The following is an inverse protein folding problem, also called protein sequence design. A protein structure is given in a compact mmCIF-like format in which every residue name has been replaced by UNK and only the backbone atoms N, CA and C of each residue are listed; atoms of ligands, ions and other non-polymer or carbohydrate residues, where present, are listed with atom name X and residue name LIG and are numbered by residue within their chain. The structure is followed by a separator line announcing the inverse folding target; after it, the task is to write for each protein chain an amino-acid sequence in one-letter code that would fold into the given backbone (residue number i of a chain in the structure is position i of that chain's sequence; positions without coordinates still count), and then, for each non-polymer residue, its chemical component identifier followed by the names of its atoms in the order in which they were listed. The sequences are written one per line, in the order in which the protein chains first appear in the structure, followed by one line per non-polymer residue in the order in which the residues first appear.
data_IF_410725628469
#
_entry.id   IF_410725628469
#
_cell.length_a   1.000
_cell.length_b   1.000
_cell.length_c   1.000
_cell.angle_alpha   90.00
_cell.angle_beta   90.00
_cell.angle_gamma   90.00
#
_symmetry.space_group_name_H-M   'P 1'
#
loop_
_entity.id
_entity.type
_entity.pdbx_description
1 polymer ?
#
# COMPACT_ATOMS: atom_id res chain seq x y z
N UNK A 1 -10.86 23.96 -26.59
CA UNK A 1 -12.60 23.57 -26.15
C UNK A 1 -12.30 23.19 -24.67
N UNK A 2 -12.80 23.96 -24.02
CA UNK A 2 -12.04 23.84 -22.35
C UNK A 2 -12.78 22.87 -21.90
N UNK A 3 -11.99 21.91 -21.17
CA UNK A 3 -12.33 20.37 -20.28
C UNK A 3 -11.81 21.71 -18.89
N UNK A 4 -11.56 22.32 -18.75
CA UNK A 4 -10.66 23.57 -17.95
C UNK A 4 -11.99 24.07 -16.87
N UNK A 5 -13.13 23.66 -17.31
CA UNK A 5 -14.02 24.44 -15.97
C UNK A 5 -14.55 23.24 -14.60
N UNK A 6 -14.15 22.46 -14.77
CA UNK A 6 -14.59 20.64 -13.71
C UNK A 6 -13.70 20.48 -12.48
N UNK A 7 -12.20 20.44 -12.92
CA UNK A 7 -10.67 20.07 -12.45
C UNK A 7 -10.65 21.58 -11.28
N UNK A 8 -10.94 22.66 -12.04
CA UNK A 8 -11.10 24.29 -11.17
C UNK A 8 -11.76 24.27 -10.13
N UNK A 9 -13.17 24.42 -10.47
CA UNK A 9 -14.09 24.62 -9.68
C UNK A 9 -14.15 22.78 -8.25
N UNK A 10 -13.42 21.41 -8.81
CA UNK A 10 -13.24 20.43 -7.49
C UNK A 10 -11.99 20.96 -6.69
N UNK A 11 -10.70 21.38 -7.04
CA UNK A 11 -9.19 22.17 -5.92
C UNK A 11 -9.95 23.27 -5.95
N UNK A 12 -10.85 23.99 -5.78
CA UNK A 12 -11.54 25.02 -5.06
C UNK A 12 -12.20 24.63 -4.03
N UNK A 13 -13.03 23.39 -4.26
CA UNK A 13 -13.47 23.01 -3.02
C UNK A 13 -12.99 22.44 -1.79
N UNK A 14 -11.80 21.34 -2.96
CA UNK A 14 -11.29 20.77 -1.91
C UNK A 14 -9.79 20.75 -2.17
N UNK A 15 -9.01 21.88 -1.57
CA UNK A 15 -7.82 22.67 -1.66
C UNK A 15 -6.78 21.71 -0.98
N UNK A 16 -5.84 21.35 -1.65
CA UNK A 16 -4.63 20.31 -1.35
C UNK A 16 -3.72 20.55 -1.69
N UNK A 17 -2.40 20.46 -1.26
CA UNK A 17 -0.52 20.38 -1.25
C UNK A 17 -0.34 19.80 -2.69
N UNK A 18 -0.92 18.79 -3.03
CA UNK A 18 -0.32 18.03 -3.67
C UNK A 18 -0.56 18.60 -5.33
N UNK A 19 0.32 18.69 -6.15
CA UNK A 19 0.08 18.86 -7.32
C UNK A 19 -0.04 17.77 -8.27
N UNK A 20 -1.76 18.44 -8.85
CA UNK A 20 -1.94 18.06 -9.89
C UNK A 20 -2.08 18.37 -11.17
N UNK A 21 -1.21 19.58 -11.82
CA UNK A 21 -0.73 19.66 -12.72
C UNK A 21 -0.61 19.04 -13.53
N UNK A 22 -1.51 19.09 -15.08
CA UNK A 22 -0.39 18.37 -16.04
C UNK A 22 -1.17 16.98 -16.12
N UNK A 23 -1.85 16.64 -14.69
CA UNK A 23 -2.39 15.18 -14.74
C UNK A 23 -3.82 15.03 -14.30
N UNK A 24 -4.73 14.42 -15.56
CA UNK A 24 -5.92 13.75 -16.26
C UNK A 24 -6.58 13.40 -14.53
N UNK A 25 -7.70 14.51 -13.90
CA UNK A 25 -8.51 13.52 -13.14
C UNK A 25 -8.98 11.95 -13.18
N UNK A 26 -8.72 11.11 -12.29
CA UNK A 26 -9.57 9.82 -11.97
C UNK A 26 -10.22 9.97 -12.88
N UNK A 27 -10.47 8.66 -13.58
CA UNK A 27 -12.09 8.29 -13.88
C UNK A 27 -13.50 8.25 -13.04
N UNK A 28 -14.39 8.75 -13.72
CA UNK A 28 -15.64 9.32 -12.79
C UNK A 28 -16.10 7.83 -11.92
N UNK A 29 -15.66 6.94 -12.84
CA UNK A 29 -16.12 5.15 -12.37
C UNK A 29 -14.94 4.48 -11.41
N UNK A 30 -14.08 5.08 -11.18
CA UNK A 30 -12.49 4.94 -10.80
C UNK A 30 -11.85 4.39 -11.70
N UNK A 31 -10.71 3.55 -11.46
CA UNK A 31 -9.91 3.00 -12.33
C UNK A 31 -10.28 1.61 -12.48
N UNK A 32 -10.08 0.79 -13.88
CA UNK A 32 -10.43 -0.45 -13.99
C UNK A 32 -9.11 -1.24 -13.65
N UNK A 33 -9.40 -2.30 -13.63
CA UNK A 33 -8.37 -2.95 -13.65
C UNK A 33 -7.52 -2.80 -14.77
N UNK A 34 -7.81 -2.85 -15.87
CA UNK A 34 -6.67 -2.92 -17.11
C UNK A 34 -6.17 -1.14 -16.56
N UNK A 35 -6.72 -0.42 -16.73
CA UNK A 35 -5.81 0.69 -16.36
C UNK A 35 -5.00 0.77 -15.35
N UNK A 36 -5.08 -0.27 -14.27
CA UNK A 36 -4.12 -0.89 -12.72
C UNK A 36 -2.77 -1.66 -13.04
N UNK A 37 -3.48 -2.22 -14.12
CA UNK A 37 -2.41 -3.23 -14.79
C UNK A 37 -1.49 -2.77 -15.29
N UNK A 38 -2.28 -2.15 -16.65
CA UNK A 38 -1.21 -1.12 -17.76
C UNK A 38 0.18 0.13 -16.84
N UNK A 39 -0.82 0.82 -15.59
CA UNK A 39 -0.18 1.29 -15.17
C UNK A 39 1.02 0.56 -14.29
N UNK A 40 1.28 0.15 -13.72
CA UNK A 40 2.35 -1.24 -13.01
C UNK A 40 3.20 -1.82 -14.05
N UNK A 41 3.00 -2.66 -15.05
CA UNK A 41 3.42 -3.03 -16.36
C UNK A 41 4.21 -1.93 -16.57
N UNK A 42 3.63 -0.47 -17.05
CA UNK A 42 4.45 0.52 -17.80
C UNK A 42 5.75 1.19 -16.32
N UNK A 43 5.31 0.99 -15.69
CA UNK A 43 5.68 1.83 -14.25
C UNK A 43 5.11 3.53 -14.23
N UNK A 44 4.01 3.64 -14.55
CA UNK A 44 3.10 5.13 -14.92
C UNK A 44 2.65 5.16 -13.51
N UNK A 45 3.26 4.79 -12.15
CA UNK A 45 2.40 4.99 -10.97
C UNK A 45 2.13 6.54 -10.83
N UNK A 46 2.66 7.08 -11.22
CA UNK A 46 2.33 8.98 -11.17
C UNK A 46 0.98 9.46 -11.87
N UNK A 47 0.51 8.23 -12.43
CA UNK A 47 -0.51 8.26 -13.09
C UNK A 47 -2.08 7.75 -12.27
N UNK A 48 -1.93 6.95 -11.61
CA UNK A 48 -2.88 6.63 -10.16
C UNK A 48 -2.71 7.89 -9.19
N UNK A 49 -4.02 8.42 -9.30
CA UNK A 49 -4.06 9.06 -8.21
C UNK A 49 -5.39 9.18 -7.89
N UNK A 50 -5.32 9.97 -6.03
CA UNK A 50 -6.76 10.18 -5.74
C UNK A 50 -8.02 11.27 -6.20
N UNK A 51 -8.37 11.44 -6.17
CA UNK A 51 -9.51 12.75 -6.54
C UNK A 51 -9.09 13.65 -5.84
N UNK A 52 -9.49 15.08 -6.25
CA UNK A 52 -8.81 15.81 -5.32
C UNK A 52 -9.88 16.05 -3.76
N UNK A 53 -10.81 15.35 -3.64
CA UNK A 53 -11.34 14.83 -1.92
C UNK A 53 -11.27 14.08 -1.70
N UNK A 54 -10.75 13.14 -2.23
CA UNK A 54 -9.91 12.33 -0.95
C UNK A 54 -8.42 12.33 -0.73
N UNK A 55 -7.46 13.25 -2.12
CA UNK A 55 -6.23 13.86 -1.72
C UNK A 55 -6.46 14.65 -0.66
N UNK A 56 -7.32 15.86 -0.46
CA UNK A 56 -7.73 16.75 0.96
C UNK A 56 -8.51 16.06 2.04
N UNK A 57 -8.95 15.04 1.71
CA UNK A 57 -9.01 14.29 3.24
C UNK A 57 -8.05 13.10 3.32
N UNK A 58 -7.38 12.68 3.18
CA UNK A 58 -5.74 12.37 3.30
C UNK A 58 -5.09 13.25 3.81
N UNK A 59 -4.70 14.40 3.27
CA UNK A 59 -3.71 15.55 3.97
C UNK A 59 -4.78 16.17 5.06
N UNK A 60 -5.85 15.91 5.71
CA UNK A 60 -6.50 16.51 6.56
C UNK A 60 -5.91 15.80 7.65
N UNK A 61 -6.17 14.33 7.72
CA UNK A 61 -5.98 13.18 8.17
C UNK A 61 -4.81 13.08 8.85
N UNK A 62 -3.58 13.73 7.93
CA UNK A 62 -2.24 13.32 8.33
C UNK A 62 -1.68 14.64 9.15
N UNK A 63 -2.66 15.88 8.64
CA UNK A 63 -2.87 16.91 9.96
C UNK A 63 -2.84 17.16 11.38
N UNK A 64 -3.96 16.07 11.66
CA UNK A 64 -4.52 15.75 12.65
C UNK A 64 -3.68 14.93 13.63
N UNK A 65 -2.38 13.83 12.99
CA UNK A 65 -2.07 13.07 13.79
C UNK A 65 -0.47 14.32 14.96
N UNK A 66 -0.56 13.77 15.70
CA UNK A 66 0.80 14.33 16.87
C UNK A 66 1.57 14.09 16.70
N UNK A 67 2.47 14.82 15.52
CA UNK A 67 3.85 14.69 15.41
C UNK A 67 4.73 14.64 16.69
N UNK A 68 4.14 15.77 17.41
CA UNK A 68 5.20 15.68 18.79
C UNK A 68 5.21 14.46 19.31
N UNK A 69 3.98 13.67 19.62
CA UNK A 69 4.02 12.74 20.23
C UNK A 69 4.45 11.26 19.35
N UNK A 70 4.35 11.43 18.52
CA UNK A 70 4.77 9.93 17.31
C UNK A 70 6.15 10.35 16.51
N UNK A 71 6.68 11.49 16.28
CA UNK A 71 7.61 11.89 15.59
C UNK A 71 7.13 12.00 13.96
N UNK A 72 7.18 10.81 13.56
CA UNK A 72 6.72 10.63 11.98
C UNK A 72 5.31 9.51 12.15
N UNK A 73 4.33 9.87 10.45
CA UNK A 73 3.41 9.30 10.51
C UNK A 73 3.62 7.80 10.69
N UNK A 74 4.58 7.59 10.32
CA UNK A 74 4.59 5.74 10.03
C UNK A 74 4.75 4.95 11.77
N UNK A 75 5.41 5.58 12.49
CA UNK A 75 5.45 5.72 13.67
C UNK A 75 4.30 5.56 14.87
N UNK A 76 3.17 6.52 14.00
CA UNK A 76 1.56 6.87 14.50
C UNK A 76 1.04 5.34 13.73
N UNK A 77 1.50 4.88 12.76
CA UNK A 77 0.84 3.66 12.27
C UNK A 77 0.93 2.36 12.58
N UNK A 78 2.63 2.34 12.52
CA UNK A 78 3.03 1.31 13.37
C UNK A 78 2.25 1.22 15.01
N UNK A 79 2.44 2.01 16.10
CA UNK A 79 2.06 2.33 17.52
C UNK A 79 0.24 2.18 17.18
N UNK A 80 -0.18 2.49 16.60
CA UNK A 80 -1.49 3.43 16.58
C UNK A 80 -2.21 2.57 15.70
N UNK A 81 -2.07 1.84 14.73
CA UNK A 81 -2.90 1.48 13.76
C UNK A 81 -2.58 -0.02 13.37
N UNK A 82 -1.59 -0.63 13.65
CA UNK A 82 -1.21 -1.87 13.30
C UNK A 82 -1.01 -2.83 14.32
N UNK A 83 -0.88 -1.59 15.94
CA UNK A 83 -0.31 -2.34 16.69
C UNK A 83 1.23 -2.96 17.06
N UNK A 84 2.06 -2.30 16.64
CA UNK A 84 3.95 -2.55 16.53
C UNK A 84 4.15 -1.76 17.19
N UNK A 85 4.21 -1.99 18.89
CA UNK A 85 4.55 -1.07 19.71
C UNK A 85 6.17 -0.98 19.72
N UNK A 86 6.97 -2.27 18.84
CA UNK A 86 8.72 -2.77 19.34
C UNK A 86 8.97 -2.36 17.48
N UNK A 87 7.63 -1.62 16.86
CA UNK A 87 8.41 -1.38 15.60
C UNK A 87 9.69 0.29 15.78
N UNK A 88 10.44 -0.12 15.77
CA UNK A 88 11.46 0.86 15.55
C UNK A 88 12.27 0.88 14.27
N UNK A 89 12.69 2.30 13.49
CA UNK A 89 13.32 2.35 12.61
C UNK A 89 14.68 1.85 12.84
N UNK A 90 15.06 0.58 12.27
CA UNK A 90 16.72 0.29 12.30
C UNK A 90 17.57 0.98 11.92
N UNK A 91 17.25 2.49 11.54
CA UNK A 91 18.75 3.77 11.46
C UNK A 91 17.87 4.28 12.83
N UNK A 92 17.21 4.54 13.41
CA UNK A 92 16.80 4.93 14.71
C UNK A 92 17.79 4.18 15.32
N UNK A 93 17.41 2.79 15.83
CA UNK A 93 18.37 1.75 16.37
C UNK A 93 19.86 2.29 16.73
N UNK A 94 20.63 2.41 15.66
CA UNK A 94 21.74 2.98 15.36
C UNK A 94 22.00 3.94 16.48
N UNK A 95 21.69 5.34 16.75
CA UNK A 95 21.76 6.11 17.51
C UNK A 95 22.49 5.89 18.84
N UNK A 96 21.41 4.89 19.61
CA UNK A 96 21.86 5.22 21.05
C UNK A 96 22.52 3.81 21.49
N UNK A 97 23.76 3.26 20.96
CA UNK A 97 24.96 2.96 21.05
C UNK A 97 26.46 3.48 20.95
N UNK A 98 26.14 4.58 20.34
CA UNK A 98 27.30 5.52 20.37
C UNK A 98 27.58 6.02 22.01
N UNK A 99 28.40 5.37 22.91
CA UNK A 99 29.62 5.88 23.75
C UNK A 99 30.45 5.68 23.39
N UNK A 100 31.24 4.79 22.36
CA UNK A 100 32.42 4.56 22.62
C UNK A 100 32.65 4.61 20.62
N UNK A 101 33.82 5.46 20.61
CA UNK A 101 34.85 5.55 19.26
C UNK A 101 35.12 4.50 18.69
N UNK A 102 34.21 3.92 17.40
CA UNK A 102 35.50 2.78 16.81
C UNK A 102 34.40 2.54 15.22
N UNK A 103 34.74 2.48 14.54
CA UNK A 103 34.37 2.19 13.51
C UNK A 103 33.16 1.88 12.58
N UNK A 104 32.58 2.83 11.76
CA UNK A 104 31.42 3.09 10.94
C UNK A 104 30.91 1.68 10.16
N UNK A 105 31.22 0.13 10.60
CA UNK A 105 31.05 -0.63 9.57
C UNK A 105 29.56 -0.34 9.77
N UNK A 106 28.75 -0.33 8.91
CA UNK A 106 27.29 -0.12 8.40
C UNK A 106 26.73 -1.47 8.19
N UNK A 107 26.09 -1.78 9.40
CA UNK A 107 25.36 -2.96 9.33
C UNK A 107 24.51 -3.43 8.19
N UNK A 108 24.69 -4.54 7.86
CA UNK A 108 23.92 -5.24 6.59
C UNK A 108 22.54 -5.15 6.81
N UNK A 109 21.79 -4.77 6.11
CA UNK A 109 20.50 -5.01 5.87
C UNK A 109 19.81 -6.38 6.99
N UNK A 110 20.49 -7.10 6.35
CA UNK A 110 20.35 -8.51 7.37
C UNK A 110 20.49 -8.14 9.10
N UNK A 111 21.41 -7.64 9.42
CA UNK A 111 21.67 -7.48 10.71
C UNK A 111 20.32 -6.16 11.50
N UNK A 112 20.29 -5.46 10.18
CA UNK A 112 19.62 -3.76 10.79
C UNK A 112 17.96 -4.93 11.25
N UNK A 113 17.65 -5.81 10.77
CA UNK A 113 15.85 -6.54 10.88
C UNK A 113 16.55 -7.69 11.94
N UNK A 114 17.43 -8.16 12.75
CA UNK A 114 17.63 -9.37 13.23
C UNK A 114 16.75 -9.16 14.16
N UNK A 115 16.58 -8.13 14.99
CA UNK A 115 15.31 -8.39 16.13
C UNK A 115 13.85 -8.14 15.86
N UNK A 116 13.75 -7.48 14.89
CA UNK A 116 12.72 -7.05 14.62
C UNK A 116 11.76 -8.53 14.68
N UNK A 117 10.55 -8.57 14.84
CA UNK A 117 9.85 -9.63 14.30
C UNK A 117 9.42 -9.75 13.04
N UNK A 118 9.04 -10.48 12.57
CA UNK A 118 8.30 -10.43 10.83
C UNK A 118 7.10 -10.77 11.08
N UNK A 119 6.28 -9.28 10.89
CA UNK A 119 4.94 -9.47 10.87
C UNK A 119 4.93 -8.63 9.06
N UNK A 120 3.37 -8.91 9.08
CA UNK A 120 2.38 -8.27 7.80
C UNK A 120 1.24 -8.46 8.40
N UNK A 121 0.57 -7.36 8.17
CA UNK A 121 -0.62 -6.86 8.43
C UNK A 121 -1.21 -6.17 7.09
N UNK A 122 -2.25 -7.29 6.11
CA UNK A 122 -3.18 -6.40 4.95
C UNK A 122 -4.26 -5.73 6.06
N UNK A 123 -4.67 -4.71 5.07
CA UNK A 123 -5.80 -3.36 6.12
C UNK A 123 -6.12 -3.00 4.53
N UNK A 124 -7.50 -3.00 4.92
CA UNK A 124 -8.11 -1.67 3.59
C UNK A 124 -7.58 -0.32 3.85
N UNK A 125 -7.50 -0.13 2.23
CA UNK A 125 -7.06 1.26 2.03
C UNK A 125 -7.75 2.49 2.60
N UNK A 126 -7.79 3.33 4.16
CA UNK A 126 -8.57 4.36 4.25
C UNK A 126 -8.91 5.69 3.45
N UNK A 127 -7.69 5.65 2.51
CA UNK A 127 -7.44 6.41 1.57
C UNK A 127 -7.24 6.27 0.41
N UNK A 128 -8.00 5.45 -0.53
CA UNK A 128 -7.89 5.07 -1.70
C UNK A 128 -7.76 5.69 -3.14
N UNK A 129 -7.21 5.15 -4.15
CA UNK A 129 -7.59 5.87 -5.26
C UNK A 129 -8.72 5.24 -5.75
N UNK A 130 -9.68 6.18 -6.26
CA UNK A 130 -11.35 5.60 -6.94
C UNK A 130 -10.56 4.55 -7.76
N UNK A 131 -11.28 3.22 -7.38
CA UNK A 131 -11.59 2.24 -8.09
C UNK A 131 -12.51 1.76 -8.11
N UNK A 132 -13.06 1.21 -9.83
CA UNK A 132 -14.18 0.12 -9.97
C UNK A 132 -14.81 -0.67 -8.58
N UNK A 133 -16.11 -0.17 -8.37
CA UNK A 133 -16.76 -1.25 -7.42
C UNK A 133 -16.78 -2.70 -7.44
N UNK A 134 -15.99 -3.22 -8.11
CA UNK A 134 -15.61 -4.75 -8.41
C UNK A 134 -13.91 -4.92 -7.47
N UNK A 135 -13.50 -4.08 -7.19
CA UNK A 135 -12.02 -3.99 -6.98
C UNK A 135 -11.81 -3.31 -5.37
N UNK A 136 -11.41 -4.26 -4.45
CA UNK A 136 -10.87 -3.73 -3.54
C UNK A 136 -9.41 -3.26 -3.04
N UNK A 137 -9.10 -2.13 -2.30
CA UNK A 137 -7.62 -1.35 -2.69
C UNK A 137 -7.11 -1.98 -1.04
N UNK A 138 -6.50 -2.48 -0.86
CA UNK A 138 -5.53 -3.08 0.48
C UNK A 138 -4.13 -2.61 0.44
N UNK A 139 -3.65 -2.27 1.51
CA UNK A 139 -2.49 -2.13 1.97
C UNK A 139 -1.68 -3.31 2.65
N UNK A 140 -0.78 -3.57 2.13
CA UNK A 140 -0.27 -4.73 2.81
C UNK A 140 0.97 -4.03 3.99
N UNK A 141 1.13 -3.81 5.04
CA UNK A 141 2.43 -3.69 5.68
C UNK A 141 3.09 -4.58 5.94
N UNK A 142 4.35 -4.44 6.20
CA UNK A 142 5.61 -4.98 6.54
C UNK A 142 6.84 -4.60 7.78
N UNK A 143 6.70 -5.33 8.45
CA UNK A 143 7.85 -4.78 9.39
C UNK A 143 9.46 -4.90 8.77
N UNK A 144 9.74 -5.79 7.64
CA UNK A 144 10.89 -5.76 6.88
C UNK A 144 11.12 -5.21 5.92
N UNK A 145 12.54 -5.13 5.61
CA UNK A 145 12.49 -4.46 3.76
C UNK A 145 12.18 -5.04 2.74
N UNK A 146 11.15 -4.75 1.84
CA UNK A 146 10.23 -5.07 0.89
C UNK A 146 11.09 -5.19 -0.28
N UNK A 147 12.41 -4.44 -0.37
CA UNK A 147 13.45 -4.66 -1.53
C UNK A 147 14.06 -5.72 -1.24
N UNK A 148 13.71 -6.67 -0.37
CA UNK A 148 14.49 -7.93 -0.19
C UNK A 148 14.23 -9.08 -0.67
N UNK A 149 14.48 -9.86 -1.49
CA UNK A 149 13.72 -10.71 -2.42
C UNK A 149 13.46 -11.97 -1.65
N UNK A 150 14.01 -12.66 -0.34
CA UNK A 150 13.22 -13.09 0.37
C UNK A 150 11.96 -12.61 0.82
N UNK A 151 11.35 -11.10 1.62
CA UNK A 151 10.69 -10.57 1.76
C UNK A 151 9.59 -10.67 0.80
N UNK A 152 10.46 -10.41 -0.17
CA UNK A 152 8.80 -10.29 -1.74
C UNK A 152 8.54 -11.57 -1.99
N UNK A 153 9.16 -12.72 -2.05
CA UNK A 153 8.65 -13.76 -1.74
C UNK A 153 7.60 -14.38 -0.92
N UNK A 154 8.09 -13.68 0.53
CA UNK A 154 7.56 -13.88 1.99
C UNK A 154 5.70 -13.40 1.60
N UNK A 155 5.59 -11.93 1.10
CA UNK A 155 5.08 -11.46 1.31
C UNK A 155 3.61 -11.60 -0.02
N UNK A 156 4.39 -12.43 -1.31
CA UNK A 156 3.55 -13.11 -2.33
C UNK A 156 2.97 -14.37 -1.58
N UNK A 157 3.46 -15.72 -1.04
CA UNK A 157 2.78 -16.44 -0.28
C UNK A 157 1.77 -16.23 0.63
N UNK A 158 2.09 -15.11 1.37
CA UNK A 158 0.98 -14.31 1.78
C UNK A 158 0.16 -14.04 1.66
N UNK A 159 0.21 -13.47 0.71
CA UNK A 159 -0.73 -12.98 -0.22
C UNK A 159 -1.94 -13.61 -1.27
N UNK A 160 -0.88 -14.91 -1.37
CA UNK A 160 -1.76 -16.37 -1.88
C UNK A 160 -2.81 -16.70 -1.06
N UNK A 161 -1.86 -17.24 -0.26
CA UNK A 161 -2.82 -17.56 1.46
C UNK A 161 -4.08 -16.60 1.71
N UNK A 162 -3.76 -15.56 1.64
CA UNK A 162 -4.97 -14.55 2.24
C UNK A 162 -5.75 -14.42 0.73
N UNK A 163 -5.65 -14.60 -0.69
CA UNK A 163 -6.44 -14.14 -1.56
C UNK A 163 -7.05 -15.59 -1.94
N UNK A 164 -6.42 -16.69 -2.20
CA UNK A 164 -7.14 -18.40 -2.67
C UNK A 164 -7.20 -18.13 -4.14
N UNK A 165 -6.48 -17.32 -5.07
CA UNK A 165 -7.34 -17.02 -6.53
C UNK A 165 -5.43 -16.64 -7.36
N UNK A 166 -5.62 -17.01 -8.34
CA UNK A 166 -4.31 -17.13 -9.32
C UNK A 166 -3.29 -15.25 -9.48
N UNK A 167 -2.46 -15.19 -8.80
CA UNK A 167 -1.60 -14.47 -9.27
C UNK A 167 -1.80 -13.99 -11.10
N UNK A 168 -2.15 -12.51 -11.44
CA UNK A 168 -2.23 -12.62 -12.81
C UNK A 168 -1.19 -12.71 -13.53
N UNK A 169 -0.64 -13.82 -14.25
CA UNK A 169 0.27 -14.20 -15.17
C UNK A 169 -0.19 -15.65 -15.77
N UNK A 170 -0.62 -15.87 -16.89
CA UNK A 170 -0.73 -17.14 -17.72
C UNK A 170 -0.31 -18.55 -16.95
N UNK A 171 -1.29 -19.68 -17.01
CA UNK A 171 -1.78 -20.96 -17.47
C UNK A 171 -0.32 -21.71 -16.50
N UNK A 172 -1.51 -22.42 -15.76
CA UNK A 172 -1.46 -24.07 -16.17
C UNK A 172 -2.25 -25.01 -15.19
N UNK A 173 -3.40 -25.54 -15.81
CA UNK A 173 -4.70 -26.00 -15.16
C UNK A 173 -3.77 -27.57 -13.98
N UNK A 174 -4.03 -26.97 -13.18
CA UNK A 174 -3.49 -28.25 -11.79
C UNK A 174 -4.73 -28.20 -11.16
N UNK A 175 -5.62 -29.13 -11.37
CA UNK A 175 -6.73 -29.98 -10.16
C UNK A 175 -6.21 -29.84 -8.81
N UNK A 176 -6.82 -28.77 -8.11
CA UNK A 176 -6.72 -28.88 -6.49
C UNK A 176 -7.63 -28.69 -5.96
N UNK A 177 -8.21 -29.90 -4.86
CA UNK A 177 -8.92 -29.73 -3.76
C UNK A 177 -8.75 -28.37 -3.15
N UNK A 178 -10.53 -27.38 -3.71
CA UNK A 178 -10.98 -26.25 -2.51
C UNK A 178 -11.13 -26.64 -1.45
N UNK A 179 -9.82 -26.33 -0.40
CA UNK A 179 -10.25 -26.63 0.66
C UNK A 179 -10.66 -24.52 0.86
N UNK A 180 -11.75 -24.23 1.23
CA UNK A 180 -12.33 -22.75 1.50
C UNK A 180 -11.71 -22.67 2.85
N UNK A 181 -10.11 -22.08 2.94
CA UNK A 181 -9.68 -21.36 3.64
C UNK A 181 -10.07 -20.39 4.05
N UNK A 182 -10.37 -19.59 5.26
CA UNK A 182 -10.96 -18.52 5.36
C UNK A 182 -10.07 -17.11 5.22
N UNK A 183 -10.20 -16.02 4.48
CA UNK A 183 -9.81 -15.16 4.37
C UNK A 183 -8.86 -14.77 5.62
N UNK A 184 -8.35 -14.39 5.69
CA UNK A 184 -7.35 -14.00 7.35
C UNK A 184 -7.63 -12.09 7.01
N UNK A 185 -8.03 -11.84 6.45
CA UNK A 185 -8.58 -10.48 6.39
C UNK A 185 -9.98 -9.96 6.51
N UNK A 186 -10.18 -10.02 7.51
CA UNK A 186 -11.95 -9.59 7.97
C UNK A 186 -12.49 -8.94 7.14
N UNK A 187 -11.97 -7.87 6.52
CA UNK A 187 -12.73 -6.83 5.13
C UNK A 187 -12.29 -7.51 3.74
N UNK A 188 -12.10 -8.30 3.38
CA UNK A 188 -12.30 -9.20 2.03
C UNK A 188 -12.99 -9.82 1.74
N UNK A 189 -14.21 -8.68 1.03
CA UNK A 189 -15.28 -9.19 0.43
C UNK A 189 -15.07 -10.76 -0.08
N UNK A 190 -16.11 -11.49 -0.35
CA UNK A 190 -16.26 -12.88 -1.25
C UNK A 190 -16.09 -12.57 -2.41
N UNK A 191 -15.94 -13.59 -3.61
CA UNK A 191 -16.01 -13.76 -4.67
C UNK A 191 -17.43 -13.61 -5.41
N UNK A 192 -17.29 -12.32 -6.12
CA UNK A 192 -18.51 -12.30 -7.61
C UNK A 192 -18.82 -14.33 -7.96
N UNK A 193 -20.46 -14.14 -7.92
CA UNK A 193 -20.33 -15.48 -8.02
C UNK A 193 -20.27 -16.02 -9.48
N UNK A 194 -19.50 -17.63 -9.81
CA UNK A 194 -18.77 -17.84 -10.68
C UNK A 194 -17.47 -17.18 -11.28
N UNK A 195 -16.74 -16.28 -10.47
CA UNK A 195 -15.59 -15.43 -10.21
C UNK A 195 -14.53 -16.76 -9.53
N UNK A 196 -13.46 -16.04 -9.86
CA UNK A 196 -12.14 -15.93 -9.31
C UNK A 196 -11.50 -14.47 -8.83
N UNK A 197 -11.44 -14.57 -7.71
CA UNK A 197 -10.61 -12.94 -7.27
C UNK A 197 -9.50 -13.23 -7.86
N UNK A 198 -9.04 -12.21 -8.52
CA UNK A 198 -7.49 -11.82 -8.91
C UNK A 198 -6.80 -10.66 -8.24
N UNK A 199 -5.49 -11.08 -7.73
CA UNK A 199 -4.79 -9.45 -7.48
C UNK A 199 -3.52 -9.37 -7.83
N UNK A 200 -3.44 -7.89 -7.79
CA UNK A 200 -2.27 -7.28 -8.23
C UNK A 200 -1.51 -6.53 -7.49
N UNK A 201 -0.31 -6.45 -7.01
CA UNK A 201 0.21 -5.27 -6.07
C UNK A 201 1.45 -4.75 -6.73
N UNK A 202 1.80 -3.44 -6.23
CA UNK A 202 2.83 -2.70 -6.25
C UNK A 202 3.23 -2.02 -5.11
N UNK A 203 4.97 -1.26 -5.26
CA UNK A 203 5.34 -0.57 -4.32
C UNK A 203 5.24 1.10 -4.69
N UNK A 204 4.96 1.89 -4.44
CA UNK A 204 4.98 3.54 -4.19
C UNK A 204 6.66 3.52 -4.68
N UNK A 205 7.20 4.14 -5.96
CA UNK A 205 8.75 4.97 -5.98
C UNK A 205 8.59 5.86 -4.81
N UNK A 206 9.65 6.22 -4.95
CA UNK A 206 10.34 7.06 -3.67
C UNK A 206 9.41 8.30 -3.34
N UNK A 207 9.67 8.76 -4.44
CA UNK A 207 8.92 10.03 -4.88
C UNK A 207 7.29 10.11 -4.53
N UNK A 208 6.52 9.09 -4.29
CA UNK A 208 5.26 8.82 -4.42
C UNK A 208 5.15 8.31 -2.85
N UNK A 209 5.81 7.66 -2.15
CA UNK A 209 5.81 7.37 -1.19
C UNK A 209 5.69 8.36 0.20
N UNK A 210 4.19 9.04 0.82
CA UNK A 210 3.85 9.81 1.87
C UNK A 210 4.05 8.98 3.26
N UNK A 211 4.42 7.47 3.21
CA UNK A 211 5.22 6.94 4.55
C UNK A 211 6.20 6.46 4.22
N UNK A 212 7.52 6.53 4.41
CA UNK A 212 8.78 6.17 4.31
C UNK A 212 8.96 5.19 5.50
N UNK A 213 8.87 5.57 6.37
CA UNK A 213 9.42 4.78 7.72
C UNK A 213 9.08 3.32 8.38
N UNK A 214 8.13 3.25 7.38
CA UNK A 214 7.34 1.56 7.61
C UNK A 214 6.63 0.82 6.20
N UNK A 215 7.60 0.02 5.77
CA UNK A 215 7.69 -0.77 4.85
C UNK A 215 6.19 -1.29 4.18
N UNK A 216 5.60 -0.90 3.11
CA UNK A 216 4.31 -1.40 2.40
C UNK A 216 3.61 -1.47 1.02
N UNK A 217 3.44 -2.15 0.50
CA UNK A 217 2.90 -2.16 -0.97
C UNK A 217 1.00 -1.91 -0.93
N UNK A 218 0.98 -2.04 -2.00
CA UNK A 218 -0.64 -1.64 -2.54
C UNK A 218 -0.81 -2.60 -2.84
N UNK A 219 -1.95 -3.43 -2.45
CA UNK A 219 -2.66 -4.57 -3.27
C UNK A 219 -4.03 -4.36 -3.91
N UNK A 220 -4.43 -4.18 -5.31
CA UNK A 220 -6.06 -4.50 -5.73
C UNK A 220 -6.08 -5.85 -5.45
N UNK A 221 -7.95 -6.10 -4.99
CA UNK A 221 -8.50 -7.16 -6.01
C UNK A 221 -9.05 -7.26 -6.17
N UNK A 222 -9.24 -7.68 -7.52
CA UNK A 222 -11.07 -7.71 -8.60
C UNK A 222 -11.69 -8.74 -8.04
N UNK A 223 -13.00 -9.27 -8.72
CA UNK A 223 -13.97 -9.76 -8.64
C UNK A 223 -14.54 -9.98 -7.56
N UNK A 224 -14.75 -8.91 -6.50
CA UNK A 224 -15.48 -9.16 -5.05
C UNK A 224 -16.74 -8.76 -5.22
N UNK A 225 -17.49 -9.30 -4.22
CA UNK A 225 -19.39 -9.26 -4.58
C UNK A 225 -19.66 -8.26 -3.47
N UNK A 226 -20.34 -6.92 -4.08
CA UNK A 226 -20.40 -5.65 -3.15
C UNK A 226 -21.91 -5.78 -3.12
#
# INVERSE_FOLDING_TARGET
MPESTQQDNDHALYPHATDFEGRPPPPKEGYSWDQITAAIDSNSLHGLRRTDKGQWEYEVWQHQIDRAKYGNIGRYIALTVLHWPDLLDPAETTQTQSGSHANESALTLQERYRDIAPRLTLRLNHYPFPVQESIQYFVLWATRDISVEDERERLDRYLEEQFVGQRGAALEEGQGQQNERQPLSAELLPAKPGKKKEWIWFVNPVELRSVATVHHLHVFVRDVDV
#
